data_IF_926285954429
#
_entry.id   IF_926285954429
#
_cell.length_a   1.000
_cell.length_b   1.000
_cell.length_c   1.000
_cell.angle_alpha   90.00
_cell.angle_beta   90.00
_cell.angle_gamma   90.00
#
_symmetry.space_group_name_H-M   'P 1'
#
loop_
_entity.id
_entity.type
_entity.pdbx_description
1 polymer ?
#
# COMPACT_ATOMS: atom_id res chain seq x y z
N UNK A 1 2.48 16.39 7.46
CA UNK A 1 3.62 15.57 6.94
C UNK A 1 3.40 14.28 7.11
N UNK A 2 4.15 13.34 6.26
CA UNK A 2 4.25 12.05 6.47
C UNK A 2 5.73 11.80 6.23
N UNK A 3 6.46 11.92 7.13
CA UNK A 3 7.90 11.36 7.16
C UNK A 3 8.46 9.34 5.92
N UNK A 4 8.93 9.44 5.10
CA UNK A 4 9.28 8.51 4.22
C UNK A 4 9.92 7.59 6.17
N UNK A 5 9.32 6.54 5.01
CA UNK A 5 9.11 5.25 6.04
C UNK A 5 8.36 4.99 7.22
N UNK A 6 7.21 5.76 7.39
CA UNK A 6 6.87 6.31 8.32
C UNK A 6 5.22 5.68 7.98
N UNK A 7 4.11 5.20 9.04
CA UNK A 7 2.55 4.76 8.03
C UNK A 7 1.86 5.52 9.64
N UNK A 8 1.04 6.15 8.81
CA UNK A 8 -0.40 6.90 9.83
C UNK A 8 -1.88 6.70 9.16
N UNK A 9 -2.16 6.52 10.04
CA UNK A 9 -3.92 5.56 10.15
C UNK A 9 -4.83 7.04 10.55
N UNK A 10 -5.60 7.32 9.78
CA UNK A 10 -6.86 8.20 9.28
C UNK A 10 -8.14 7.90 9.45
N UNK A 11 -9.06 8.58 10.29
CA UNK A 11 -10.60 8.11 10.22
C UNK A 11 -11.24 8.98 8.55
N UNK A 12 -11.57 8.03 7.88
CA UNK A 12 -11.85 8.98 6.56
C UNK A 12 -13.53 7.87 5.93
N UNK A 13 -14.10 9.05 5.86
CA UNK A 13 -15.71 8.19 5.42
C UNK A 13 -16.30 7.65 6.54
N UNK A 14 -16.32 7.20 7.98
CA UNK A 14 -16.54 6.05 8.67
C UNK A 14 -15.47 5.03 8.47
N UNK A 15 -14.38 4.78 7.33
CA UNK A 15 -13.32 3.66 7.92
C UNK A 15 -12.24 4.21 7.96
N UNK A 16 -11.12 3.08 8.64
CA UNK A 16 -9.78 3.21 8.69
C UNK A 16 -9.45 3.81 7.73
N UNK A 17 -8.68 4.79 6.85
CA UNK A 17 -7.41 4.63 5.61
C UNK A 17 -6.17 4.38 6.56
N UNK A 18 -5.25 3.91 6.09
CA UNK A 18 -3.96 3.85 5.97
C UNK A 18 -2.92 4.04 4.99
N UNK A 19 -2.13 5.23 5.63
CA UNK A 19 -1.27 5.83 5.00
C UNK A 19 0.46 5.39 4.86
N UNK A 20 0.85 5.12 4.05
CA UNK A 20 2.09 4.30 4.22
C UNK A 20 3.29 5.69 2.86
N UNK A 21 4.37 6.37 3.60
CA UNK A 21 5.09 7.18 2.58
C UNK A 21 6.14 6.22 2.60
N UNK A 22 6.44 5.21 1.17
CA UNK A 22 7.28 4.12 1.05
C UNK A 22 8.93 4.58 0.76
N UNK A 23 9.75 4.09 1.29
CA UNK A 23 11.48 4.57 0.78
C UNK A 23 11.21 3.63 -0.83
N UNK A 24 12.15 3.82 -1.52
CA UNK A 24 12.25 3.17 -2.65
C UNK A 24 12.95 2.20 -2.78
N UNK A 25 13.77 1.04 -1.78
CA UNK A 25 13.85 0.15 -1.32
C UNK A 25 12.85 -0.89 -1.67
N UNK A 26 11.40 -0.46 -0.50
CA UNK A 26 10.68 -1.16 -0.04
C UNK A 26 9.12 -1.29 -1.90
N UNK A 27 9.26 -0.33 -2.53
CA UNK A 27 8.69 -0.31 -3.63
C UNK A 27 9.66 -1.32 -4.96
N UNK A 28 10.88 -1.14 -4.58
CA UNK A 28 11.70 -2.21 -5.21
C UNK A 28 11.03 -3.80 -5.07
N UNK A 29 11.31 -3.60 -4.32
CA UNK A 29 11.02 -5.14 -3.43
C UNK A 29 9.47 -5.13 -3.36
N UNK A 30 8.33 -4.91 -3.85
CA UNK A 30 7.06 -5.16 -3.98
C UNK A 30 7.13 -5.40 -5.43
N UNK A 31 7.66 -4.66 -6.33
CA UNK A 31 7.74 -4.67 -7.84
C UNK A 31 8.08 -5.97 -8.19
N UNK A 32 9.54 -6.46 -7.28
CA UNK A 32 10.05 -7.84 -8.05
C UNK A 32 9.28 -9.20 -7.39
N UNK A 33 8.18 -8.96 -6.74
CA UNK A 33 6.92 -10.00 -6.30
C UNK A 33 6.72 -11.01 -7.75
N UNK A 34 7.01 -12.57 -7.21
CA UNK A 34 6.78 -12.90 -8.63
C UNK A 34 4.74 -12.93 -8.58
N UNK A 35 4.19 -12.92 -9.67
CA UNK A 35 2.66 -12.38 -9.28
C UNK A 35 1.74 -13.96 -9.19
N UNK A 36 2.33 -14.89 -9.78
CA UNK A 36 1.93 -16.55 -9.70
C UNK A 36 1.94 -17.12 -8.53
N UNK A 37 2.97 -16.32 -7.14
CA UNK A 37 2.97 -16.75 -6.12
C UNK A 37 1.70 -16.33 -5.02
N UNK A 38 0.63 -15.44 -5.61
CA UNK A 38 0.20 -14.49 -4.77
C UNK A 38 -1.49 -14.95 -5.19
N UNK A 39 -2.15 -15.35 -4.24
CA UNK A 39 -3.69 -15.78 -4.42
C UNK A 39 -4.35 -14.77 -5.35
N UNK A 40 -4.43 -13.96 -5.42
CA UNK A 40 -4.71 -12.44 -6.13
C UNK A 40 -4.34 -11.89 -6.80
N UNK A 41 -3.77 -12.18 -8.16
CA UNK A 41 -2.23 -11.56 -8.70
C UNK A 41 -2.65 -10.29 -9.04
N UNK A 42 -2.31 -9.32 -8.84
CA UNK A 42 -1.92 -7.82 -8.89
C UNK A 42 -0.78 -7.55 -8.73
N UNK A 43 -0.34 -6.32 -9.88
CA UNK A 43 1.27 -5.21 -10.01
C UNK A 43 1.11 -4.40 -9.13
N UNK A 44 2.02 -3.80 -8.46
CA UNK A 44 2.11 -2.50 -7.61
C UNK A 44 1.77 -1.48 -8.53
N UNK A 45 1.94 -1.20 -9.63
CA UNK A 45 1.64 -0.04 -10.61
C UNK A 45 -0.28 -0.10 -10.41
N UNK A 46 -0.40 -1.62 -10.62
CA UNK A 46 -1.82 -1.33 -10.90
C UNK A 46 -3.00 -0.97 -9.33
N UNK A 47 -2.28 -0.51 -8.10
CA UNK A 47 -2.10 -0.19 -7.19
C UNK A 47 -2.59 1.22 -6.58
N UNK A 48 -1.24 1.57 -7.12
CA UNK A 48 -1.19 3.03 -6.72
C UNK A 48 -0.91 3.89 -7.90
N UNK A 49 -1.19 5.37 -7.77
CA UNK A 49 -1.13 6.35 -9.07
C UNK A 49 0.71 6.71 -8.91
N UNK A 50 1.22 7.00 -7.45
CA UNK A 50 2.12 7.29 -6.81
C UNK A 50 3.25 6.53 -6.67
N UNK A 51 4.18 5.55 -6.96
CA UNK A 51 4.61 4.51 -5.84
C UNK A 51 5.66 5.02 -4.68
N UNK A 52 5.15 6.52 -4.26
CA UNK A 52 6.12 6.96 -2.81
C UNK A 52 4.47 6.75 -2.00
N UNK A 53 3.52 6.62 -2.57
CA UNK A 53 2.59 6.27 -1.93
C UNK A 53 1.60 5.06 -1.84
N UNK A 54 1.70 4.54 -0.61
CA UNK A 54 0.13 3.09 -0.57
C UNK A 54 -0.82 4.17 0.29
N UNK A 55 -1.95 4.13 -0.09
CA UNK A 55 -2.86 4.73 0.46
C UNK A 55 -4.02 3.56 0.28
N UNK A 56 -4.70 2.93 1.17
CA UNK A 56 -5.39 1.66 1.50
C UNK A 56 -6.47 2.19 1.95
N UNK A 57 -7.53 1.39 1.98
CA UNK A 57 -8.68 1.34 2.84
C UNK A 57 -8.25 -0.13 4.00
N UNK A 58 -8.63 0.48 5.49
CA UNK A 58 -7.95 -0.50 6.67
C UNK A 58 -8.97 -1.35 6.97
N UNK A 59 -9.88 -1.49 6.00
CA UNK A 59 -10.91 -3.05 5.99
C UNK A 59 -10.13 -4.58 5.92
N UNK A 60 -9.84 -5.39 6.62
CA UNK A 60 -9.34 -6.38 5.87
C UNK A 60 -10.83 -7.37 4.96
N UNK A 61 -10.45 -8.03 3.78
CA UNK A 61 -11.27 -8.72 3.07
C UNK A 61 -12.05 -9.68 4.07
N UNK A 62 -11.36 -10.07 4.73
CA UNK A 62 -12.03 -11.36 5.73
C UNK A 62 -13.35 -11.45 6.35
N UNK A 63 -12.92 -9.98 7.09
CA UNK A 63 -14.47 -9.56 7.86
C UNK A 63 -14.46 -8.21 8.42
#
# INVERSE_FOLDING_TARGET
>A
DIPEGKSVTFKWRGKPLFIRHRTAQEVDVENKVALNTLRDPQTDSERVQDPKWLVVIGVCTHL
#
